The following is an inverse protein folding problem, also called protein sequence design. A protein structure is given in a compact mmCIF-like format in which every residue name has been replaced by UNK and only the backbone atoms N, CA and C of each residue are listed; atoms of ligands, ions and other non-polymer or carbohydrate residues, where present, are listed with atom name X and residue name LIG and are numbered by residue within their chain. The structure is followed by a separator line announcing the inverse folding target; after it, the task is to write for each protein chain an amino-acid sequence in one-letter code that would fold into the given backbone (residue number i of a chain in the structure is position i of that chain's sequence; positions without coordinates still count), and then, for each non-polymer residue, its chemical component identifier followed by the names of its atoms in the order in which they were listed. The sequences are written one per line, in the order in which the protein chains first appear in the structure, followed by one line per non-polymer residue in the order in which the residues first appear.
data_IF_321666211253
#
_entry.id   IF_321666211253
#
_cell.length_a   1.000
_cell.length_b   1.000
_cell.length_c   1.000
_cell.angle_alpha   90.00
_cell.angle_beta   90.00
_cell.angle_gamma   90.00
#
_symmetry.space_group_name_H-M   'P 1'
#
loop_
_entity.id
_entity.type
_entity.pdbx_description
1 polymer ?
#
# COMPACT_ATOMS: atom_id res chain seq x y z
N UNK A 1 0.69 -2.20 -20.64
CA UNK A 1 -0.40 -2.90 -20.37
C UNK A 1 0.57 -4.27 -20.67
N UNK A 2 -0.14 -5.11 -19.94
CA UNK A 2 0.39 -6.69 -19.89
C UNK A 2 -0.61 -7.19 -19.86
N UNK A 3 -0.51 -7.99 -21.31
CA UNK A 3 -2.12 -8.39 -21.93
C UNK A 3 -2.14 -10.03 -21.11
N UNK A 4 -2.96 -10.20 -20.85
CA UNK A 4 -3.25 -12.00 -19.63
C UNK A 4 -2.86 -12.68 -20.38
N UNK A 5 -2.26 -13.05 -22.30
CA UNK A 5 -1.50 -13.90 -22.65
C UNK A 5 0.14 -14.12 -22.10
N UNK A 6 0.89 -13.09 -21.61
CA UNK A 6 1.86 -12.85 -21.22
C UNK A 6 2.04 -13.54 -19.70
N UNK A 7 0.79 -13.64 -19.13
CA UNK A 7 0.49 -14.03 -17.65
C UNK A 7 0.27 -15.61 -17.74
N UNK A 8 -0.75 -15.73 -18.87
CA UNK A 8 -0.74 -17.19 -19.18
C UNK A 8 0.58 -17.89 -19.56
N UNK A 9 1.36 -17.26 -20.36
CA UNK A 9 2.60 -18.03 -20.77
C UNK A 9 3.63 -17.76 -19.31
N UNK A 10 3.43 -17.49 -18.57
CA UNK A 10 4.61 -17.41 -17.40
C UNK A 10 4.49 -18.54 -16.17
N UNK A 11 3.06 -18.54 -15.93
CA UNK A 11 2.44 -19.27 -15.08
C UNK A 11 2.23 -21.46 -15.49
N UNK A 12 1.96 -21.09 -17.12
CA UNK A 12 1.32 -22.26 -17.21
C UNK A 12 2.22 -23.00 -18.40
N UNK A 13 3.55 -22.03 -18.56
CA UNK A 13 4.80 -22.89 -19.36
C UNK A 13 3.86 -23.30 -20.80
N UNK A 14 2.99 -22.77 -21.39
CA UNK A 14 3.06 -23.61 -22.42
C UNK A 14 4.03 -23.81 -23.60
N UNK A 15 4.80 -22.96 -24.02
CA UNK A 15 5.57 -22.56 -24.78
C UNK A 15 7.05 -23.36 -24.10
N UNK A 16 7.03 -23.85 -23.29
CA UNK A 16 8.13 -24.83 -22.60
C UNK A 16 7.78 -26.33 -22.92
N UNK A 17 5.90 -26.31 -23.46
CA UNK A 17 6.07 -28.04 -23.36
C UNK A 17 5.99 -27.93 -24.43
N UNK A 18 5.89 -26.68 -25.54
CA UNK A 18 5.91 -26.87 -27.27
C UNK A 18 7.60 -27.16 -27.69
N UNK A 19 8.16 -26.10 -26.95
CA UNK A 19 9.80 -26.13 -27.48
C UNK A 19 10.55 -28.19 -26.39
N UNK A 20 9.70 -28.25 -25.86
CA UNK A 20 10.47 -29.46 -25.34
C UNK A 20 10.77 -30.27 -26.34
N UNK A 21 12.16 -30.37 -26.41
CA UNK A 21 12.75 -31.74 -27.25
C UNK A 21 11.94 -33.28 -26.64
N UNK A 22 11.46 -33.78 -28.03
CA UNK A 22 10.95 -35.17 -27.94
C UNK A 22 12.10 -35.70 -26.95
N UNK A 23 11.28 -36.53 -26.01
CA UNK A 23 12.30 -36.79 -25.20
C UNK A 23 12.90 -38.54 -25.81
N UNK A 24 14.23 -38.53 -26.47
CA UNK A 24 15.02 -39.16 -26.76
C UNK A 24 15.46 -39.97 -25.92
N UNK A 25 15.08 -40.85 -25.54
CA UNK A 25 15.45 -42.41 -24.45
C UNK A 25 16.58 -42.64 -25.23
N UNK A 26 17.93 -41.61 -24.88
CA UNK A 26 18.88 -42.70 -25.58
C UNK A 26 19.31 -43.24 -24.44
N UNK A 27 18.64 -44.90 -25.17
CA UNK A 27 19.02 -46.18 -24.65
C UNK A 27 20.54 -46.59 -24.87
N UNK A 28 21.74 -45.36 -24.13
CA UNK A 28 22.76 -46.11 -23.76
C UNK A 28 22.98 -47.02 -22.96
N UNK A 29 22.95 -47.99 -23.72
CA UNK A 29 23.60 -49.67 -23.13
C UNK A 29 22.02 -50.18 -22.47
N UNK A 30 21.62 -51.22 -23.11
CA UNK A 30 20.35 -52.01 -22.53
C UNK A 30 21.39 -52.49 -21.26
N UNK A 31 20.80 -52.90 -20.00
CA UNK A 31 21.31 -53.69 -19.07
C UNK A 31 21.97 -54.89 -19.40
N UNK A 32 23.05 -54.88 -20.16
CA UNK A 32 23.50 -56.59 -20.80
C UNK A 32 23.82 -57.23 -19.45
N UNK A 33 23.37 -58.83 -19.36
CA UNK A 33 23.41 -59.12 -18.11
C UNK A 33 25.02 -59.83 -18.30
N UNK A 34 25.71 -60.79 -17.69
CA UNK A 34 27.00 -61.20 -17.27
C UNK A 34 26.44 -62.27 -18.93
N UNK A 35 27.55 -62.30 -19.43
CA UNK A 35 27.24 -63.61 -20.81
C UNK A 35 27.61 -64.45 -20.10
N UNK A 36 26.84 -65.85 -20.25
CA UNK A 36 27.01 -67.07 -19.98
C UNK A 36 27.59 -68.10 -20.73
N UNK A 37 28.55 -69.12 -20.74
CA UNK A 37 29.31 -69.93 -21.02
C UNK A 37 28.67 -70.20 -22.03
N UNK A 38 28.97 -70.25 -23.14
CA UNK A 38 28.50 -70.64 -24.66
C UNK A 38 27.31 -70.50 -24.87
N UNK A 39 26.56 -69.01 -24.69
CA UNK A 39 25.02 -68.45 -24.79
C UNK A 39 25.36 -68.78 -26.20
N UNK A 40 26.21 -68.12 -27.06
CA UNK A 40 26.42 -67.98 -28.70
C UNK A 40 25.84 -69.33 -29.48
N UNK A 41 26.15 -70.29 -29.05
CA UNK A 41 25.91 -72.01 -29.83
C UNK A 41 24.65 -72.13 -28.96
N UNK A 42 23.94 -71.83 -28.00
CA UNK A 42 23.07 -72.66 -27.66
C UNK A 42 21.94 -71.72 -27.17
N UNK A 43 21.87 -70.36 -27.50
CA UNK A 43 20.53 -69.75 -27.15
C UNK A 43 20.73 -68.81 -28.48
N UNK A 44 19.58 -69.36 -28.96
CA UNK A 44 19.17 -68.06 -30.42
C UNK A 44 18.56 -66.81 -29.94
N UNK A 45 19.38 -65.56 -29.54
CA UNK A 45 18.65 -64.68 -29.44
C UNK A 45 17.75 -63.68 -30.56
N UNK A 46 16.44 -63.72 -30.49
CA UNK A 46 15.83 -63.19 -31.22
C UNK A 46 16.13 -61.79 -31.37
N UNK A 47 16.50 -61.00 -32.25
CA UNK A 47 16.75 -59.47 -32.21
C UNK A 47 15.12 -58.81 -32.07
N UNK A 48 14.79 -58.38 -31.47
CA UNK A 48 13.21 -57.50 -31.48
C UNK A 48 13.66 -55.95 -31.87
N UNK A 49 13.12 -56.04 -33.74
CA UNK A 49 13.28 -54.82 -33.56
C UNK A 49 12.01 -53.83 -33.51
N UNK A 50 12.08 -52.66 -32.54
CA UNK A 50 10.98 -52.34 -32.46
C UNK A 50 10.77 -50.78 -32.78
N UNK A 51 11.81 -50.46 -33.85
CA UNK A 51 12.27 -49.42 -34.56
C UNK A 51 10.40 -48.67 -34.73
N UNK A 52 9.56 -50.03 -35.38
CA UNK A 52 8.02 -49.24 -35.57
C UNK A 52 7.32 -48.96 -35.08
N UNK A 53 7.17 -49.39 -33.70
CA UNK A 53 6.61 -49.22 -32.49
C UNK A 53 6.18 -48.03 -32.23
N UNK A 54 5.13 -47.02 -33.06
CA UNK A 54 4.48 -46.09 -32.20
C UNK A 54 3.47 -46.40 -31.24
N UNK A 55 3.10 -45.56 -30.25
CA UNK A 55 2.25 -45.01 -29.35
C UNK A 55 0.81 -45.29 -29.69
N UNK A 56 -0.08 -45.98 -29.27
CA UNK A 56 -1.41 -45.87 -29.82
C UNK A 56 -1.45 -44.42 -29.35
N UNK A 57 -2.47 -43.89 -30.12
CA UNK A 57 -3.07 -42.72 -29.67
C UNK A 57 -3.99 -42.84 -29.42
N UNK A 58 -4.33 -42.84 -28.05
CA UNK A 58 -5.69 -43.36 -27.09
C UNK A 58 -6.43 -41.92 -27.13
N UNK A 59 -7.37 -41.88 -27.63
CA UNK A 59 -7.95 -40.50 -27.08
C UNK A 59 -8.86 -40.15 -26.23
N UNK A 60 -9.36 -41.08 -25.30
CA UNK A 60 -9.96 -41.19 -23.92
C UNK A 60 -8.85 -40.75 -23.17
N UNK A 61 -8.04 -41.35 -22.70
CA UNK A 61 -6.73 -40.92 -21.62
C UNK A 61 -5.86 -39.27 -22.12
N UNK A 62 -6.33 -39.41 -23.26
CA UNK A 62 -5.90 -37.60 -23.64
C UNK A 62 -6.94 -36.81 -23.33
N UNK A 63 -8.10 -36.97 -23.24
CA UNK A 63 -9.44 -36.02 -22.51
C UNK A 63 -9.43 -36.36 -21.33
N UNK A 64 -9.07 -37.46 -20.67
CA UNK A 64 -8.99 -37.60 -18.99
C UNK A 64 -8.17 -36.75 -18.56
N UNK A 65 -6.71 -36.58 -18.97
CA UNK A 65 -5.89 -35.65 -17.99
C UNK A 65 -5.77 -34.20 -18.57
N UNK A 66 -6.62 -34.04 -20.12
CA UNK A 66 -7.00 -32.39 -19.98
C UNK A 66 -8.13 -31.96 -19.19
N UNK A 67 -9.04 -33.11 -18.53
CA UNK A 67 -10.10 -32.62 -17.78
C UNK A 67 -9.65 -32.47 -16.49
N UNK A 68 -8.88 -33.37 -15.77
CA UNK A 68 -8.15 -33.35 -14.82
C UNK A 68 -7.17 -32.09 -14.66
N UNK A 69 -6.08 -31.71 -15.61
CA UNK A 69 -5.81 -30.45 -15.32
C UNK A 69 -6.44 -28.91 -15.58
N UNK A 70 -7.62 -29.28 -15.98
CA UNK A 70 -8.46 -28.42 -16.05
C UNK A 70 -9.21 -28.02 -15.14
N UNK A 71 -9.72 -29.08 -14.22
CA UNK A 71 -10.80 -28.79 -13.27
C UNK A 71 -9.55 -28.24 -12.18
N UNK A 72 -8.72 -28.88 -12.08
CA UNK A 72 -7.48 -28.40 -10.89
C UNK A 72 -7.04 -27.11 -11.31
N UNK A 73 -7.19 -26.15 -12.43
CA UNK A 73 -7.01 -24.72 -12.90
C UNK A 73 -8.05 -24.23 -12.02
N UNK A 74 -9.37 -24.35 -12.68
CA UNK A 74 -10.55 -23.88 -12.18
C UNK A 74 -10.51 -23.69 -10.70
N UNK A 75 -10.46 -25.00 -10.00
CA UNK A 75 -10.15 -24.69 -8.79
C UNK A 75 -9.32 -23.86 -8.11
N UNK A 76 -8.23 -23.57 -8.55
CA UNK A 76 -7.08 -22.61 -7.98
C UNK A 76 -7.80 -21.19 -8.08
N UNK A 77 -7.95 -21.24 -9.60
CA UNK A 77 -8.53 -19.93 -9.89
C UNK A 77 -9.72 -19.33 -8.75
N UNK A 78 -11.09 -20.29 -8.55
CA UNK A 78 -11.92 -19.66 -7.63
C UNK A 78 -11.33 -19.69 -6.44
N UNK A 79 -10.23 -20.33 -5.56
CA UNK A 79 -9.62 -20.07 -4.39
C UNK A 79 -8.98 -18.76 -4.66
N UNK A 80 -8.15 -18.45 -5.27
CA UNK A 80 -7.33 -16.98 -5.40
C UNK A 80 -8.75 -15.68 -5.62
N UNK A 81 -9.42 -16.26 -6.79
CA UNK A 81 -10.96 -15.23 -6.78
C UNK A 81 -11.78 -14.41 -5.24
N UNK A 82 -11.98 -16.22 -4.79
CA UNK A 82 -12.17 -15.83 -3.11
C UNK A 82 -11.47 -14.84 -2.43
N UNK A 83 -10.50 -14.86 -2.52
CA UNK A 83 -9.03 -14.06 -1.21
C UNK A 83 -9.35 -12.97 -1.44
N UNK A 84 -9.55 -12.01 -2.98
CA UNK A 84 -9.16 -11.00 -3.10
C UNK A 84 -10.14 -10.11 -2.66
N UNK A 85 -11.22 -10.45 -2.18
CA UNK A 85 -11.89 -9.49 -1.55
C UNK A 85 -11.92 -9.27 0.37
N UNK A 86 -11.49 -10.38 0.44
CA UNK A 86 -11.12 -10.81 1.85
C UNK A 86 -9.91 -10.02 2.10
N UNK A 87 -9.18 -9.54 1.22
CA UNK A 87 -7.95 -8.87 1.52
C UNK A 87 -8.29 -7.04 1.22
N UNK A 88 -9.02 -6.91 0.28
CA UNK A 88 -9.35 -5.81 -0.27
C UNK A 88 -10.02 -5.04 1.52
N UNK A 89 -11.39 -5.86 1.22
CA UNK A 89 -11.98 -5.73 3.25
C UNK A 89 -11.09 -5.50 4.02
N UNK A 90 -10.18 -6.19 4.20
CA UNK A 90 -8.86 -5.45 5.16
C UNK A 90 -8.37 -4.12 4.84
N UNK A 91 -7.99 -4.33 3.67
CA UNK A 91 -7.51 -2.56 3.56
C UNK A 91 -7.98 -1.50 3.83
N UNK A 92 -9.76 -1.75 3.43
CA UNK A 92 -11.12 -0.66 3.49
C UNK A 92 -11.37 -0.49 5.09
N UNK A 93 -10.53 -1.57 6.15
CA UNK A 93 -10.64 -1.88 7.38
C UNK A 93 -9.89 -0.47 7.84
N UNK A 94 -8.37 -0.80 7.29
CA UNK A 94 -7.20 -0.04 8.26
C UNK A 94 -7.76 1.61 7.63
N UNK A 95 -8.14 1.99 6.17
CA UNK A 95 -8.61 3.26 6.04
C UNK A 95 -9.57 4.10 7.17
N UNK A 96 -10.79 3.10 7.23
CA UNK A 96 -11.78 3.77 8.05
C UNK A 96 -11.07 3.77 9.57
N UNK A 97 -10.17 3.13 10.02
CA UNK A 97 -9.09 3.06 11.44
C UNK A 97 -9.18 4.09 11.74
N UNK A 98 -8.00 4.75 10.45
CA UNK A 98 -7.24 5.66 10.52
C UNK A 98 -7.82 6.80 10.80
N UNK A 99 -8.89 7.04 9.30
CA UNK A 99 -9.90 8.26 9.29
C UNK A 99 -10.17 8.42 10.71
N UNK A 100 -10.98 7.46 10.92
CA UNK A 100 -11.53 7.78 13.09
C UNK A 100 -10.90 8.22 13.31
N UNK A 101 -9.58 7.67 14.24
CA UNK A 101 -8.55 7.99 14.53
C UNK A 101 -7.67 9.65 14.27
N UNK A 102 -7.68 10.15 13.16
CA UNK A 102 -7.68 11.53 12.68
C UNK A 102 -8.61 12.04 12.98
N UNK A 103 -10.23 11.94 12.77
CA UNK A 103 -11.12 11.93 13.56
C UNK A 103 -11.45 12.91 15.04
N UNK A 104 -10.72 11.91 15.50
CA UNK A 104 -10.63 11.69 17.55
C UNK A 104 -9.68 12.82 17.83
N UNK A 105 -8.87 12.88 16.96
CA UNK A 105 -7.01 13.66 17.56
C UNK A 105 -8.02 15.21 17.09
N UNK A 106 -8.58 15.41 15.98
CA UNK A 106 -8.87 16.68 15.79
C UNK A 106 -9.93 17.25 16.41
N UNK A 107 -11.04 16.68 17.32
CA UNK A 107 -11.91 16.90 18.25
C UNK A 107 -11.19 17.08 19.18
N UNK A 108 -10.19 16.70 19.95
CA UNK A 108 -9.31 16.79 21.28
C UNK A 108 -8.83 17.80 20.87
N UNK A 109 -8.00 18.43 19.48
CA UNK A 109 -7.68 19.68 19.31
C UNK A 109 -8.27 20.96 19.39
N UNK A 110 -9.57 20.50 18.59
CA UNK A 110 -10.92 21.66 18.62
C UNK A 110 -11.29 21.99 20.45
N UNK A 111 -11.41 21.11 21.11
CA UNK A 111 -11.75 21.54 22.48
C UNK A 111 -10.84 22.05 23.03
N UNK A 112 -9.79 21.40 22.97
CA UNK A 112 -7.43 22.46 23.72
C UNK A 112 -8.05 23.79 23.11
N UNK A 113 -8.24 23.75 21.87
CA UNK A 113 -7.96 25.29 21.51
C UNK A 113 -9.81 25.84 21.97
N UNK A 114 -10.73 25.74 21.81
CA UNK A 114 -12.12 26.14 22.66
C UNK A 114 -11.49 26.20 23.99
N UNK A 115 -11.29 25.48 24.68
CA UNK A 115 -10.53 25.99 26.47
C UNK A 115 -9.62 27.37 26.51
N UNK A 116 -8.61 27.35 25.41
CA UNK A 116 -7.41 28.54 25.56
C UNK A 116 -8.26 29.64 24.76
N UNK A 117 -8.96 29.82 23.93
CA UNK A 117 -9.75 30.69 23.59
C UNK A 117 -10.84 31.75 24.94
N UNK A 118 -11.32 30.36 25.42
CA UNK A 118 -12.29 30.84 26.83
C UNK A 118 -11.19 31.53 27.54
N UNK A 119 -10.26 30.65 28.13
CA UNK A 119 -8.84 31.44 28.83
C UNK A 119 -8.92 32.72 28.68
N UNK A 120 -8.46 33.37 27.14
CA UNK A 120 -8.03 34.35 26.45
C UNK A 120 -9.09 35.69 26.82
N UNK A 121 -10.43 35.14 26.51
CA UNK A 121 -11.51 35.98 26.47
C UNK A 121 -12.32 35.60 27.80
N UNK A 122 -11.19 35.34 28.82
CA UNK A 122 -11.42 35.77 30.11
C UNK A 122 -11.70 37.11 30.97
N UNK A 123 -12.83 37.46 31.04
CA UNK A 123 -13.06 38.98 31.46
C UNK A 123 -11.69 39.44 32.93
N UNK A 124 -11.29 38.65 33.59
CA UNK A 124 -9.91 38.55 34.41
C UNK A 124 -8.48 38.71 33.48
N UNK A 125 -8.67 37.85 32.20
CA UNK A 125 -7.16 38.28 31.64
C UNK A 125 -7.48 39.47 30.83
N UNK A 126 -8.36 39.39 30.23
CA UNK A 126 -8.82 41.09 29.30
C UNK A 126 -8.38 42.24 30.31
N UNK A 127 -8.93 41.65 31.57
CA UNK A 127 -9.06 43.83 32.63
C UNK A 127 -7.35 43.58 33.10
N UNK A 128 -6.61 42.12 33.21
CA UNK A 128 -4.70 42.66 33.39
C UNK A 128 -4.31 42.90 31.65
N UNK A 129 -4.74 42.29 30.70
CA UNK A 129 -4.27 42.88 29.39
C UNK A 129 -4.62 44.29 29.29
N UNK A 130 -5.73 44.76 29.51
CA UNK A 130 -6.19 46.30 29.70
C UNK A 130 -4.80 46.93 30.60
N UNK A 131 -5.06 46.70 32.16
CA UNK A 131 -3.72 47.44 33.08
C UNK A 131 -2.59 47.23 32.37
N UNK A 132 -2.17 46.51 31.90
CA UNK A 132 -0.86 45.98 31.30
C UNK A 132 -0.25 47.41 30.35
N UNK A 133 -1.70 47.51 29.02
CA UNK A 133 -1.23 47.92 28.28
C UNK A 133 -1.83 49.32 28.21
N UNK A 134 -2.48 50.15 29.95
CA UNK A 134 -2.61 51.29 29.71
C UNK A 134 -4.01 51.58 29.01
N UNK A 135 -4.78 50.62 28.88
CA UNK A 135 -6.22 50.46 28.09
C UNK A 135 -7.32 50.80 29.24
N UNK A 136 -6.90 51.19 30.51
CA UNK A 136 -7.76 51.70 31.31
C UNK A 136 -8.70 52.85 30.47
N UNK A 137 -10.18 52.62 31.05
CA UNK A 137 -11.01 53.82 30.52
C UNK A 137 -10.59 55.19 31.33
N UNK A 138 -10.09 56.00 30.89
CA UNK A 138 -10.13 57.13 31.42
C UNK A 138 -10.97 57.85 32.01
N UNK A 139 -10.82 58.42 33.91
CA UNK A 139 -11.76 58.56 34.35
C UNK A 139 -12.70 59.83 33.76
N UNK A 140 -13.94 60.04 33.43
CA UNK A 140 -14.89 61.10 33.03
C UNK A 140 -13.87 62.53 32.71
N UNK A 141 -13.45 62.93 33.64
CA UNK A 141 -12.82 64.44 33.43
C UNK A 141 -11.57 64.29 32.93
N UNK A 142 -11.18 63.69 32.11
CA UNK A 142 -9.94 63.06 31.66
C UNK A 142 -9.82 63.62 29.29
N UNK A 143 -11.37 63.35 29.51
CA UNK A 143 -11.73 63.17 27.66
C UNK A 143 -12.13 64.27 27.17
N UNK A 144 -11.57 65.29 26.86
CA UNK A 144 -11.20 66.27 26.14
C UNK A 144 -11.75 66.26 24.64
N UNK A 145 -12.96 66.39 24.09
CA UNK A 145 -13.74 66.44 23.20
C UNK A 145 -12.73 67.56 22.05
N UNK A 146 -12.39 67.50 21.76
CA UNK A 146 -11.75 68.55 20.36
C UNK A 146 -12.72 68.87 19.65
N UNK A 147 -13.64 69.97 19.83
CA UNK A 147 -14.63 70.42 18.55
C UNK A 147 -13.82 71.06 17.30
N UNK A 148 -14.93 71.02 16.41
CA UNK A 148 -13.84 70.33 14.71
C UNK A 148 -13.19 72.18 14.35
N UNK A 149 -12.73 73.19 15.02
CA UNK A 149 -11.97 74.15 14.87
C UNK A 149 -10.86 75.14 15.48
N UNK A 150 -9.88 74.46 15.89
CA UNK A 150 -9.09 75.30 15.82
C UNK A 150 -7.57 74.35 15.72
N UNK A 151 -7.06 75.13 14.94
CA UNK A 151 -5.46 75.42 14.29
C UNK A 151 -4.51 73.76 15.01
N UNK A 152 -4.07 73.22 13.98
CA UNK A 152 -3.32 72.28 13.60
C UNK A 152 -1.91 72.57 14.18
N UNK A 153 -1.62 73.13 15.26
CA UNK A 153 0.08 73.09 15.51
C UNK A 153 -0.08 73.08 17.04
N UNK A 154 -1.18 72.19 17.91
CA UNK A 154 -1.39 71.77 19.75
C UNK A 154 -1.53 70.31 19.97
N UNK A 155 -1.40 69.31 18.61
CA UNK A 155 -2.03 67.73 19.17
C UNK A 155 -0.70 67.38 18.32
N UNK A 156 0.37 67.53 18.95
CA UNK A 156 1.76 66.90 19.86
C UNK A 156 2.08 66.21 20.76
N UNK A 157 1.34 65.26 20.87
CA UNK A 157 1.79 64.44 22.31
C UNK A 157 3.00 63.90 22.24
N UNK A 158 3.93 64.63 22.91
CA UNK A 158 4.94 63.95 23.40
C UNK A 158 4.92 62.89 24.08
N UNK A 159 4.89 61.65 23.76
CA UNK A 159 5.31 60.39 24.94
C UNK A 159 7.00 60.66 24.84
N UNK A 160 6.89 60.67 26.13
CA UNK A 160 8.64 60.31 26.97
C UNK A 160 8.72 59.13 26.28
N UNK A 161 9.82 58.79 25.15
CA UNK A 161 10.58 57.64 24.79
C UNK A 161 11.62 57.52 25.74
N UNK A 162 11.52 57.21 26.97
CA UNK A 162 12.93 57.03 28.11
C UNK A 162 12.74 55.87 28.45
N UNK A 163 13.11 54.69 28.09
CA UNK A 163 12.63 53.19 28.77
C UNK A 163 13.22 51.95 28.13
N UNK A 164 14.03 52.02 26.71
CA UNK A 164 13.95 51.03 25.77
C UNK A 164 15.12 50.73 25.68
N UNK A 165 16.15 51.21 26.16
CA UNK A 165 17.82 51.23 26.09
C UNK A 165 18.54 50.53 27.20
N UNK A 166 17.91 49.64 28.12
CA UNK A 166 19.01 49.10 29.21
C UNK A 166 18.36 48.04 29.53
N UNK A 167 18.36 46.52 28.16
CA UNK A 167 18.37 45.05 28.47
C UNK A 167 19.08 44.65 27.16
N UNK A 168 20.44 44.62 26.61
CA UNK A 168 21.27 44.34 25.75
C UNK A 168 22.79 44.22 25.69
N UNK A 169 23.08 43.55 26.73
CA UNK A 169 24.50 43.70 27.19
C UNK A 169 24.14 42.03 28.28
#
# INVERSE_FOLDING_TARGET
MASLATFVNRFVGVRALDEAPAAEWTRTEAPRLRPIANEDVYLFVKRIDNSGVMKAADPLAKRARSQSVATGFVAAMLVIAGLIPAAYNIMAGFTVHSLEQEQTNLKQETAVLDLQEAELLSPSHLEHLAKSLSLVEPAPEAVLYLDGKANSSQARITLPIAGIQAAAR
#
